data_IF_130333339885
#
_entry.id   IF_130333339885
#
_cell.length_a   1.000
_cell.length_b   1.000
_cell.length_c   1.000
_cell.angle_alpha   90.00
_cell.angle_beta   90.00
_cell.angle_gamma   90.00
#
_symmetry.space_group_name_H-M   'P 1'
#
loop_
_entity.id
_entity.type
_entity.pdbx_description
1 polymer ?
#
# COMPACT_ATOMS: atom_id res chain seq x y z
N UNK A 1 5.28 -20.21 14.45
CA UNK A 1 5.29 -19.08 13.61
C UNK A 1 3.75 -18.22 13.66
N UNK A 2 2.32 -19.57 14.73
CA UNK A 2 1.07 -19.01 14.62
C UNK A 2 0.64 -17.82 15.31
N UNK A 3 1.24 -16.87 16.14
CA UNK A 3 0.71 -16.16 17.16
C UNK A 3 2.02 -15.43 17.46
N UNK A 4 3.15 -14.66 16.15
CA UNK A 4 3.61 -13.53 16.24
C UNK A 4 3.05 -12.08 16.17
N UNK A 5 2.71 -11.28 17.09
CA UNK A 5 2.24 -9.96 17.07
C UNK A 5 2.79 -9.20 16.09
N UNK A 6 2.44 -8.11 15.13
CA UNK A 6 2.70 -7.25 14.25
C UNK A 6 3.89 -6.61 15.22
N UNK A 7 3.62 -5.86 15.97
CA UNK A 7 4.61 -5.34 17.03
C UNK A 7 5.91 -6.03 16.83
N UNK A 8 5.68 -7.23 17.49
CA UNK A 8 7.01 -8.20 17.45
C UNK A 8 7.60 -8.68 16.56
N UNK A 9 7.09 -8.00 15.08
CA UNK A 9 7.56 -8.54 13.84
C UNK A 9 8.17 -7.10 13.51
N UNK A 10 7.58 -5.88 13.88
CA UNK A 10 8.29 -4.23 13.70
C UNK A 10 9.66 -3.94 14.47
N UNK A 11 9.15 -4.74 15.70
CA UNK A 11 10.20 -4.55 16.78
C UNK A 11 11.69 -5.47 16.28
N UNK A 12 11.68 -6.23 15.63
CA UNK A 12 12.57 -7.03 15.55
C UNK A 12 12.77 -8.42 16.59
N UNK A 13 11.74 -9.04 17.36
CA UNK A 13 11.90 -9.35 18.98
C UNK A 13 11.90 -11.05 18.25
N UNK A 14 11.59 -11.17 16.82
CA UNK A 14 11.72 -12.56 16.01
C UNK A 14 12.78 -13.02 15.46
N UNK A 15 14.27 -11.85 15.31
CA UNK A 15 14.83 -12.58 15.04
C UNK A 15 15.73 -13.52 15.41
N UNK A 16 15.42 -13.50 16.19
CA UNK A 16 16.31 -14.98 16.94
C UNK A 16 15.51 -16.26 16.66
N UNK A 17 14.41 -16.04 15.95
CA UNK A 17 14.07 -17.58 15.55
C UNK A 17 15.01 -17.75 13.96
N UNK A 18 15.32 -16.99 13.44
CA UNK A 18 16.37 -17.35 12.16
C UNK A 18 17.56 -18.43 13.18
N UNK A 19 17.58 -18.88 14.12
CA UNK A 19 18.55 -20.11 14.93
C UNK A 19 17.62 -21.50 14.50
N UNK A 20 16.24 -21.25 14.72
CA UNK A 20 15.28 -22.14 14.64
C UNK A 20 15.32 -22.83 13.00
N UNK A 21 15.45 -21.91 12.22
CA UNK A 21 15.54 -22.62 10.66
C UNK A 21 16.70 -23.93 10.44
N UNK A 22 16.37 -24.46 9.36
CA UNK A 22 17.29 -25.33 8.91
C UNK A 22 18.54 -25.06 8.31
N UNK A 23 19.31 -26.06 8.67
CA UNK A 23 20.83 -25.41 7.87
C UNK A 23 20.58 -24.91 6.68
N UNK A 24 19.87 -25.72 5.92
CA UNK A 24 20.47 -25.45 4.25
C UNK A 24 19.42 -23.98 3.79
N UNK A 25 18.48 -23.86 4.50
CA UNK A 25 17.96 -22.42 4.30
C UNK A 25 18.71 -21.51 4.76
N UNK A 26 19.60 -21.62 5.91
CA UNK A 26 20.52 -20.38 6.63
C UNK A 26 21.51 -20.21 5.50
N UNK A 27 22.22 -21.58 4.92
CA UNK A 27 23.26 -21.60 3.78
C UNK A 27 22.77 -20.84 2.63
N UNK A 28 21.63 -20.96 2.47
CA UNK A 28 20.90 -20.05 0.80
C UNK A 28 20.61 -18.29 1.70
N UNK A 29 20.57 -18.25 3.17
CA UNK A 29 20.68 -16.77 3.06
C UNK A 29 22.03 -16.13 3.44
N UNK A 30 22.64 -17.56 3.78
CA UNK A 30 24.09 -16.75 3.93
C UNK A 30 24.65 -15.86 2.48
N UNK A 31 24.29 -16.98 0.99
CA UNK A 31 24.33 -16.91 0.28
C UNK A 31 23.74 -15.28 -0.54
N UNK A 32 22.84 -15.53 -0.07
CA UNK A 32 22.14 -14.36 -0.37
C UNK A 32 22.67 -12.99 -0.16
N UNK A 33 22.56 -13.24 1.23
CA UNK A 33 23.26 -11.53 1.52
C UNK A 33 24.46 -11.75 1.00
N UNK A 34 25.85 -12.46 0.96
CA UNK A 34 26.74 -12.40 0.07
C UNK A 34 26.59 -11.98 -1.50
N UNK A 35 26.02 -12.30 -2.14
CA UNK A 35 25.28 -11.64 -3.69
C UNK A 35 24.94 -10.39 -3.26
N UNK A 36 24.35 -9.77 -2.28
CA UNK A 36 23.55 -8.77 -2.11
C UNK A 36 25.08 -7.52 -1.70
N UNK A 37 25.63 -8.20 -0.74
CA UNK A 37 26.60 -6.88 -0.58
C UNK A 37 27.52 -7.05 -1.83
N UNK A 38 27.71 -7.95 -2.63
CA UNK A 38 28.65 -7.98 -3.83
C UNK A 38 28.22 -7.00 -5.03
N UNK A 39 26.52 -6.55 -5.45
CA UNK A 39 25.96 -5.82 -5.75
C UNK A 39 26.05 -4.65 -4.82
N UNK A 40 26.20 -3.97 -4.07
CA UNK A 40 25.98 -3.04 -2.92
C UNK A 40 27.84 -2.35 -3.31
N UNK A 41 28.16 -3.28 -3.06
CA UNK A 41 30.01 -3.19 -3.67
C UNK A 41 29.58 -2.30 -5.43
N UNK A 42 29.50 -3.31 -6.14
CA UNK A 42 29.50 -2.88 -7.71
C UNK A 42 29.13 -1.30 -7.29
N UNK A 43 27.75 -0.84 -7.17
CA UNK A 43 27.20 0.29 -6.74
C UNK A 43 28.04 1.27 -6.50
N UNK A 44 28.78 0.90 -5.39
CA UNK A 44 29.64 1.86 -4.47
C UNK A 44 30.87 2.32 -5.49
N UNK A 45 31.42 0.97 -6.00
CA UNK A 45 32.37 1.42 -7.03
C UNK A 45 32.34 2.36 -8.47
N UNK A 46 31.12 2.07 -9.05
CA UNK A 46 30.25 3.10 -10.21
C UNK A 46 30.34 4.15 -9.97
N UNK A 47 29.88 4.33 -8.09
CA UNK A 47 29.30 5.82 -7.73
C UNK A 47 30.59 6.53 -7.30
N UNK A 48 31.73 5.57 -6.99
CA UNK A 48 32.92 6.53 -6.51
C UNK A 48 34.02 6.91 -7.73
N UNK A 49 34.19 6.14 -9.50
CA UNK A 49 34.66 5.97 -10.27
C UNK A 49 33.27 7.53 -11.12
N UNK A 50 32.31 7.91 -10.84
CA UNK A 50 31.74 9.02 -11.77
C UNK A 50 32.13 10.23 -11.24
N UNK A 51 31.94 9.96 -9.49
CA UNK A 51 32.31 11.40 -8.65
C UNK A 51 33.88 11.65 -8.61
N UNK A 52 34.79 10.80 -9.15
CA UNK A 52 36.16 11.33 -9.11
C UNK A 52 36.15 12.11 -10.56
N UNK A 53 35.18 11.18 -11.93
CA UNK A 53 35.23 12.50 -13.07
C UNK A 53 34.72 13.96 -12.45
N UNK A 54 33.80 14.09 -11.58
CA UNK A 54 33.39 14.97 -11.17
C UNK A 54 34.22 16.18 -10.44
N UNK A 55 35.27 15.65 -9.86
CA UNK A 55 36.19 16.15 -8.57
C UNK A 55 35.38 16.09 -7.11
N UNK A 56 34.34 15.34 -6.85
CA UNK A 56 34.39 15.08 -5.47
C UNK A 56 34.27 13.99 -5.55
N UNK A 57 34.94 14.24 -3.37
CA UNK A 57 35.64 12.67 -2.96
C UNK A 57 34.26 12.50 -2.49
N UNK A 58 33.49 11.34 -2.64
CA UNK A 58 32.91 10.35 -1.94
C UNK A 58 33.75 9.56 -0.25
N UNK A 59 32.71 9.73 0.80
CA UNK A 59 33.13 9.43 1.46
C UNK A 59 32.40 7.72 1.73
N UNK A 60 33.39 6.63 1.11
CA UNK A 60 32.72 5.39 0.94
C UNK A 60 32.05 4.87 1.81
N UNK A 61 32.26 5.52 3.19
CA UNK A 61 32.08 4.63 4.39
C UNK A 61 30.43 4.92 4.72
N UNK A 62 30.18 6.22 4.50
CA UNK A 62 29.06 7.21 4.77
C UNK A 62 28.14 6.59 3.61
N UNK A 63 28.19 6.74 2.83
CA UNK A 63 27.32 6.05 1.17
C UNK A 63 27.24 4.57 1.10
N UNK A 64 28.15 3.90 1.62
CA UNK A 64 27.57 1.77 1.71
C UNK A 64 26.66 2.14 3.05
N UNK A 65 26.85 2.96 4.06
CA UNK A 65 25.90 2.86 5.06
C UNK A 65 24.37 3.23 4.54
N UNK A 66 24.39 4.11 3.67
CA UNK A 66 23.25 4.70 2.92
C UNK A 66 22.32 4.18 2.02
N UNK A 67 23.56 2.65 1.39
CA UNK A 67 23.27 1.86 0.26
C UNK A 67 22.69 0.58 0.99
N UNK A 68 23.38 0.55 2.40
CA UNK A 68 23.04 -1.14 3.19
C UNK A 68 22.59 -0.78 4.40
N UNK A 69 21.72 -0.25 4.79
CA UNK A 69 21.21 -0.06 6.27
C UNK A 69 20.36 -0.63 6.46
N UNK A 70 20.19 -1.61 5.59
CA UNK A 70 18.91 -2.56 5.82
C UNK A 70 20.16 -3.88 6.42
N UNK A 71 20.87 -4.14 6.22
CA UNK A 71 22.32 -5.02 6.17
C UNK A 71 23.14 -4.92 7.29
N UNK A 72 23.61 -5.80 8.57
CA UNK A 72 25.36 -5.97 8.71
C UNK A 72 25.89 -5.67 8.00
N UNK A 73 27.22 -4.85 7.92
CA UNK A 73 28.05 -4.80 7.02
C UNK A 73 29.47 -5.31 7.83
N UNK A 74 29.45 -5.44 9.09
CA UNK A 74 30.17 -5.87 9.60
C UNK A 74 30.53 -7.21 9.81
N UNK A 75 29.65 -8.00 9.84
CA UNK A 75 29.65 -9.87 9.33
C UNK A 75 29.17 -9.87 7.64
N UNK A 76 30.10 -9.93 6.49
CA UNK A 76 29.37 -10.12 5.08
C UNK A 76 28.88 -11.02 4.61
N UNK A 77 29.57 -12.55 5.22
CA UNK A 77 29.28 -13.67 4.89
C UNK A 77 28.34 -14.42 5.84
N UNK A 78 27.48 -13.76 7.17
CA UNK A 78 26.97 -14.85 7.82
C UNK A 78 25.36 -13.88 7.89
N UNK A 79 24.34 -14.62 7.59
CA UNK A 79 23.36 -13.76 7.52
C UNK A 79 22.70 -14.42 9.14
N UNK A 80 22.96 -12.98 10.23
CA UNK A 80 22.57 -13.35 11.52
C UNK A 80 21.10 -12.50 11.87
N UNK A 81 21.07 -12.52 13.36
CA UNK A 81 19.76 -12.03 13.36
C UNK A 81 19.17 -10.45 13.45
N UNK A 82 21.17 -10.12 13.69
CA UNK A 82 20.76 -8.52 13.39
C UNK A 82 20.45 -8.34 11.75
N UNK A 83 20.57 -9.01 11.15
CA UNK A 83 20.84 -8.16 9.88
C UNK A 83 18.96 -8.68 9.41
N UNK A 84 18.25 -10.13 10.32
CA UNK A 84 16.85 -9.96 9.76
C UNK A 84 16.16 -8.88 10.82
N UNK A 85 16.80 -7.89 11.93
CA UNK A 85 16.00 -7.29 12.35
C UNK A 85 16.39 -5.50 12.16
N UNK A 86 17.41 -5.46 10.67
CA UNK A 86 17.58 -4.50 10.24
C UNK A 86 16.60 -4.19 9.23
N UNK A 87 16.37 -5.89 8.45
CA UNK A 87 15.59 -5.65 6.65
C UNK A 87 14.50 -5.64 7.25
N UNK A 88 13.77 -6.21 8.89
CA UNK A 88 12.48 -5.40 9.00
C UNK A 88 12.33 -3.95 9.13
N UNK A 89 13.21 -3.56 9.79
CA UNK A 89 13.19 -2.09 9.84
C UNK A 89 12.72 -1.00 9.41
N UNK A 90 13.79 -1.66 8.31
CA UNK A 90 14.15 -0.90 6.76
C UNK A 90 12.88 -0.98 6.01
N UNK A 91 12.44 -1.94 5.82
CA UNK A 91 11.14 -2.47 4.94
C UNK A 91 10.10 -1.70 5.41
N UNK A 92 9.91 -1.96 6.88
CA UNK A 92 8.55 -0.82 7.61
C UNK A 92 8.62 0.20 7.08
N UNK A 93 9.81 0.78 7.44
CA UNK A 93 10.22 2.45 7.54
C UNK A 93 10.01 2.76 5.72
N UNK A 94 9.79 2.25 4.79
CA UNK A 94 10.28 2.22 3.78
C UNK A 94 9.28 2.42 3.01
N UNK A 95 7.86 0.90 3.59
CA UNK A 95 6.92 1.44 3.20
C UNK A 95 5.61 2.52 3.97
N UNK A 96 6.35 3.01 4.86
CA UNK A 96 5.52 4.00 5.91
C UNK A 96 6.05 5.20 5.02
N UNK A 97 6.81 5.09 4.63
CA UNK A 97 7.66 6.11 4.09
C UNK A 97 7.24 6.37 2.21
N UNK A 98 6.73 5.47 1.80
CA UNK A 98 6.43 5.15 0.32
C UNK A 98 4.67 5.69 0.11
N UNK A 99 4.12 5.33 1.68
CA UNK A 99 2.37 5.91 2.12
C UNK A 99 2.75 7.38 2.21
N UNK A 100 3.29 7.95 2.78
CA UNK A 100 3.24 9.15 3.58
C UNK A 100 3.93 10.19 1.82
N UNK A 101 5.00 9.22 1.62
CA UNK A 101 5.10 10.47 0.03
C UNK A 101 3.89 10.22 -0.57
N UNK A 102 3.96 9.16 -1.26
CA UNK A 102 2.97 9.32 -2.28
C UNK A 102 1.22 10.56 -1.50
N UNK A 103 1.34 10.51 -0.56
CA UNK A 103 0.12 11.37 0.12
C UNK A 103 0.55 12.73 0.16
N UNK A 104 1.81 12.77 0.01
CA UNK A 104 1.90 14.08 -0.23
C UNK A 104 2.14 14.68 -1.26
N UNK A 105 2.62 14.16 -2.16
CA UNK A 105 2.76 13.98 -3.77
C UNK A 105 1.40 14.17 -4.19
N UNK A 106 -0.08 13.90 -3.61
CA UNK A 106 -1.37 13.97 -4.43
C UNK A 106 -1.53 15.41 -3.66
N UNK A 107 -1.28 15.55 -2.24
CA UNK A 107 -1.44 17.29 -1.81
C UNK A 107 -1.06 17.83 -2.87
N UNK A 108 0.06 17.61 -3.33
CA UNK A 108 1.17 19.02 -4.23
C UNK A 108 0.62 18.81 -5.17
N UNK A 109 -0.48 17.69 -5.89
CA UNK A 109 -1.12 17.80 -7.22
C UNK A 109 -1.95 18.73 -7.12
N UNK A 110 -2.92 18.28 -6.32
CA UNK A 110 -4.39 18.94 -6.16
C UNK A 110 -4.18 20.59 -5.73
N UNK A 111 -3.04 20.90 -5.10
CA UNK A 111 -2.53 22.43 -4.83
C UNK A 111 -2.07 22.57 -6.41
N UNK A 112 -1.76 22.43 -6.91
CA UNK A 112 -1.42 22.62 -8.68
C UNK A 112 -2.36 22.87 -9.34
N UNK A 113 -3.21 22.02 -9.31
CA UNK A 113 -4.43 22.22 -10.08
C UNK A 113 -4.97 23.04 -9.68
N UNK A 114 -5.21 23.21 -8.51
CA UNK A 114 -6.05 24.62 -7.91
C UNK A 114 -5.71 25.49 -8.34
N UNK A 115 -4.19 26.27 -8.20
CA UNK A 115 -3.47 26.98 -8.33
C UNK A 115 -3.61 27.51 -9.94
N UNK A 116 -3.62 26.54 -10.99
CA UNK A 116 -3.46 27.07 -12.29
C UNK A 116 -5.12 27.02 -12.55
N UNK A 117 -5.73 26.58 -12.06
CA UNK A 117 -7.28 27.24 -11.96
C UNK A 117 -7.51 28.72 -11.41
N UNK A 118 -7.15 29.06 -10.44
CA UNK A 118 -7.48 30.27 -9.92
C UNK A 118 -6.22 31.09 -11.00
N UNK A 119 -5.09 31.02 -11.72
CA UNK A 119 -4.32 31.65 -12.35
C UNK A 119 -5.44 31.87 -13.68
N UNK A 120 -6.17 31.08 -14.33
CA UNK A 120 -6.67 31.30 -15.59
C UNK A 120 -7.95 31.81 -14.76
N UNK A 121 -8.95 31.86 -14.15
CA UNK A 121 -9.95 32.50 -13.33
C UNK A 121 -9.40 34.16 -13.53
N UNK A 122 -8.19 34.09 -13.14
CA UNK A 122 -7.31 36.05 -13.29
C UNK A 122 -7.68 36.39 -14.37
N UNK A 123 -7.44 35.52 -15.33
CA UNK A 123 -7.14 36.22 -16.41
C UNK A 123 -8.12 36.24 -17.77
N UNK A 124 -9.59 35.68 -17.04
CA UNK A 124 -10.60 35.81 -17.55
C UNK A 124 -11.74 37.25 -17.07
N UNK A 125 -12.63 37.74 -17.96
CA UNK A 125 -13.63 39.02 -17.91
C UNK A 125 -14.96 38.62 -16.50
N UNK A 126 -15.50 39.52 -16.19
CA UNK A 126 -16.60 38.88 -15.01
C UNK A 126 -17.68 38.14 -15.66
N UNK A 127 -17.80 38.57 -16.36
CA UNK A 127 -18.97 37.60 -16.75
C UNK A 127 -18.62 36.20 -17.01
N UNK A 128 -17.05 36.22 -17.97
CA UNK A 128 -17.02 34.56 -18.23
C UNK A 128 -16.23 34.01 -16.38
N UNK A 129 -16.20 34.66 -15.37
CA UNK A 129 -15.34 33.90 -14.33
C UNK A 129 -16.74 33.63 -13.61
N UNK A 130 -17.77 34.31 -14.06
CA UNK A 130 -19.15 33.68 -12.81
C UNK A 130 -19.68 32.17 -13.81
N UNK A 131 -19.14 32.03 -15.04
CA UNK A 131 -19.58 30.89 -15.55
C UNK A 131 -18.76 29.86 -15.25
N UNK A 132 -17.44 30.09 -15.57
CA UNK A 132 -16.37 29.13 -15.11
C UNK A 132 -16.82 28.68 -13.59
N UNK A 133 -17.06 29.26 -12.93
CA UNK A 133 -17.16 28.77 -11.33
C UNK A 133 -18.90 28.40 -11.22
N UNK A 134 -19.63 28.51 -12.40
CA UNK A 134 -20.84 27.70 -12.35
C UNK A 134 -20.24 26.53 -12.93
N UNK A 135 -19.71 25.92 -13.57
CA UNK A 135 -19.27 25.14 -14.72
C UNK A 135 -19.00 24.02 -13.45
N UNK A 136 -17.76 24.81 -13.10
CA UNK A 136 -17.14 24.22 -11.61
C UNK A 136 -17.82 23.44 -10.88
N UNK A 137 -18.75 24.28 -10.09
CA UNK A 137 -19.77 24.06 -9.17
C UNK A 137 -20.90 22.73 -9.44
N UNK A 138 -20.95 22.99 -10.84
CA UNK A 138 -21.34 22.14 -11.70
C UNK A 138 -20.61 20.14 -11.61
N UNK A 139 -19.73 20.37 -12.17
CA UNK A 139 -18.77 19.31 -12.24
C UNK A 139 -18.38 18.78 -10.55
N UNK A 140 -18.61 19.61 -9.58
CA UNK A 140 -18.28 19.00 -8.49
C UNK A 140 -19.41 18.60 -7.80
N UNK A 141 -20.85 18.90 -8.27
CA UNK A 141 -22.18 18.53 -7.87
C UNK A 141 -22.15 17.06 -8.48
N UNK A 142 -21.89 16.92 -9.86
CA UNK A 142 -21.67 16.00 -10.73
C UNK A 142 -21.08 14.66 -10.26
N UNK A 143 -19.63 15.08 -9.84
CA UNK A 143 -18.28 14.05 -9.56
C UNK A 143 -19.17 13.29 -7.80
N UNK A 144 -19.75 14.52 -6.77
CA UNK A 144 -20.26 14.18 -5.82
C UNK A 144 -21.52 13.09 -5.74
N UNK A 145 -22.26 13.55 -7.11
CA UNK A 145 -23.38 12.71 -7.08
C UNK A 145 -22.86 11.56 -7.68
N UNK A 146 -21.64 10.83 -8.69
CA UNK A 146 -20.98 9.73 -9.14
C UNK A 146 -20.39 8.69 -8.09
N UNK A 147 -19.57 9.76 -7.01
CA UNK A 147 -18.87 8.91 -5.80
C UNK A 147 -19.85 9.05 -4.64
N UNK A 148 -21.03 8.95 -5.06
CA UNK A 148 -22.56 8.36 -3.92
C UNK A 148 -22.13 6.69 -4.00
N UNK A 149 -21.18 6.12 -3.87
CA UNK A 149 -20.98 5.00 -3.26
C UNK A 149 -21.28 4.47 -2.37
N UNK A 150 -21.60 2.79 -2.03
CA UNK A 150 -21.86 2.52 -0.59
C UNK A 150 -20.66 2.73 0.28
N UNK A 151 -21.16 2.88 1.47
CA UNK A 151 -20.01 3.00 2.67
C UNK A 151 -18.90 1.60 2.72
N UNK A 152 -17.38 2.09 2.50
CA UNK A 152 -16.66 0.59 2.41
C UNK A 152 -17.12 -0.16 3.34
N UNK A 153 -16.78 -1.65 3.06
CA UNK A 153 -17.31 -2.83 3.41
C UNK A 153 -18.96 -2.38 3.69
N UNK A 154 -19.68 -2.05 3.58
CA UNK A 154 -21.48 -2.08 4.21
C UNK A 154 -21.74 -3.15 2.95
N UNK A 155 -22.68 -3.94 3.89
CA UNK A 155 -23.42 -5.11 2.79
C UNK A 155 -23.82 -4.98 1.62
N UNK A 156 -24.54 -3.65 1.49
CA UNK A 156 -25.06 -3.20 -0.34
C UNK A 156 -23.23 -2.89 -0.95
N UNK A 157 -22.33 -3.15 -0.29
CA UNK A 157 -20.83 -2.94 -1.04
C UNK A 157 -20.85 -4.39 -2.22
N UNK A 158 -21.18 -5.20 -0.90
CA UNK A 158 -20.79 -6.62 -0.84
C UNK A 158 -21.70 -7.35 -1.89
N UNK A 159 -23.34 -7.15 -1.75
CA UNK A 159 -24.16 -7.40 -2.28
C UNK A 159 -23.69 -7.22 -3.85
N UNK A 160 -23.69 -6.32 -4.01
CA UNK A 160 -23.16 -5.36 -5.40
C UNK A 160 -22.01 -6.63 -6.13
N UNK A 161 -21.32 -6.86 -5.67
CA UNK A 161 -20.02 -7.63 -5.88
C UNK A 161 -20.93 -9.01 -6.29
N UNK A 162 -21.21 -9.56 -5.16
CA UNK A 162 -22.12 -11.06 -5.02
C UNK A 162 -23.20 -11.41 -6.08
N UNK A 163 -23.88 -10.38 -6.44
CA UNK A 163 -24.98 -10.39 -7.73
C UNK A 163 -24.37 -10.28 -8.72
N UNK A 164 -23.16 -9.39 -9.08
CA UNK A 164 -22.82 -8.59 -10.59
C UNK A 164 -21.68 -9.06 -10.98
N UNK A 165 -20.86 -9.27 -9.96
CA UNK A 165 -19.30 -9.92 -10.55
C UNK A 165 -19.19 -11.31 -10.40
N UNK A 166 -19.90 -12.36 -9.02
CA UNK A 166 -19.72 -13.47 -9.02
C UNK A 166 -21.17 -14.40 -9.62
N UNK A 167 -22.14 -13.39 -10.01
CA UNK A 167 -22.89 -13.62 -10.90
C UNK A 167 -24.48 -14.56 -10.12
N UNK A 168 -24.21 -14.30 -8.64
CA UNK A 168 -25.22 -15.36 -7.82
C UNK A 168 -26.59 -14.53 -7.29
N UNK A 169 -26.81 -14.03 -8.13
CA UNK A 169 -28.23 -12.87 -8.20
C UNK A 169 -29.15 -14.03 -7.46
N UNK A 170 -29.43 -15.09 -7.61
CA UNK A 170 -30.45 -16.22 -6.88
C UNK A 170 -30.24 -17.00 -5.71
N UNK A 171 -29.26 -16.28 -4.91
CA UNK A 171 -28.58 -16.32 -3.82
C UNK A 171 -28.09 -16.16 -2.95
N UNK A 172 -28.94 -16.15 -1.51
CA UNK A 172 -29.14 -15.41 -0.50
C UNK A 172 -27.32 -15.06 0.18
N UNK A 173 -26.97 -13.70 0.02
CA UNK A 173 -25.68 -13.63 0.27
C UNK A 173 -25.12 -14.20 1.57
N UNK A 174 -24.03 -15.24 1.53
CA UNK A 174 -23.39 -15.52 2.50
C UNK A 174 -22.05 -14.72 2.79
N UNK A 175 -21.46 -13.95 4.02
CA UNK A 175 -20.16 -13.40 4.18
C UNK A 175 -19.36 -14.84 4.36
N UNK A 176 -19.46 -15.97 4.72
CA UNK A 176 -18.86 -16.90 4.60
C UNK A 176 -18.11 -17.71 3.36
N UNK A 177 -19.06 -18.00 2.43
CA UNK A 177 -18.89 -17.74 1.30
C UNK A 177 -17.96 -16.92 0.35
N UNK A 178 -18.65 -15.52 0.63
CA UNK A 178 -18.02 -14.81 0.08
C UNK A 178 -16.51 -14.06 0.40
N UNK A 179 -16.47 -14.41 1.96
CA UNK A 179 -15.06 -14.46 1.96
C UNK A 179 -14.00 -15.63 1.58
N UNK A 180 -14.48 -16.67 1.44
CA UNK A 180 -13.74 -17.74 0.61
C UNK A 180 -13.52 -17.80 -1.10
N UNK A 181 -14.78 -17.06 -1.05
CA UNK A 181 -14.13 -16.94 -3.03
C UNK A 181 -13.15 -15.90 -3.17
N UNK A 182 -13.61 -14.89 -2.78
CA UNK A 182 -12.98 -13.36 -2.72
C UNK A 182 -11.04 -13.87 -2.22
N UNK A 183 -11.03 -14.74 -0.77
CA UNK A 183 -9.89 -14.21 0.08
C UNK A 183 -8.79 -15.56 -0.95
N UNK A 184 -9.62 -16.55 -2.45
CA UNK A 184 -8.33 -17.77 -2.84
C UNK A 184 -8.02 -17.46 -4.06
N UNK A 185 -7.23 -15.82 -3.62
CA UNK A 185 -6.51 -15.52 -5.17
C UNK A 185 -4.72 -16.76 -4.78
N UNK A 186 -5.18 -18.06 -5.29
CA UNK A 186 -3.81 -18.89 -6.22
C UNK A 186 -2.38 -18.75 -5.21
N UNK A 187 -2.12 -17.54 -4.26
CA UNK A 187 -1.09 -17.68 -4.21
C UNK A 187 -0.85 -17.96 -2.12
N UNK A 188 0.21 -18.97 -2.18
CA UNK A 188 0.08 -19.76 -1.16
C UNK A 188 0.05 -19.10 0.48
N UNK A 189 -0.49 -18.14 0.63
CA UNK A 189 -0.52 -17.63 1.78
C UNK A 189 -1.76 -16.88 2.41
N UNK A 190 -2.85 -17.37 3.14
CA UNK A 190 -4.19 -17.15 4.00
C UNK A 190 -3.79 -15.56 4.38
N UNK A 191 -2.36 -14.76 4.24
CA UNK A 191 -2.04 -13.91 5.16
C UNK A 191 -2.74 -12.95 4.51
N UNK A 192 -2.39 -12.65 2.76
CA UNK A 192 -2.64 -11.63 1.72
C UNK A 192 -4.45 -12.19 1.07
N UNK A 193 -4.84 -13.02 1.60
CA UNK A 193 -6.12 -13.57 0.96
C UNK A 193 -7.62 -11.98 1.43
N UNK A 194 -7.45 -11.36 2.75
CA UNK A 194 -8.48 -10.29 3.08
C UNK A 194 -8.01 -9.40 2.86
N UNK A 195 -6.82 -8.43 2.51
CA UNK A 195 -6.40 -7.27 1.82
C UNK A 195 -6.50 -7.52 0.24
N UNK A 196 -6.38 -8.56 -0.54
CA UNK A 196 -6.53 -8.85 -2.06
C UNK A 196 -8.43 -8.34 -2.03
N UNK A 197 -9.26 -9.44 -1.39
CA UNK A 197 -10.80 -9.07 -1.27
C UNK A 197 -11.07 -7.81 -1.45
N UNK A 198 -10.75 -7.43 -0.33
CA UNK A 198 -10.87 -5.71 -0.26
C UNK A 198 -11.13 -4.81 -1.50
N UNK A 199 -9.07 -5.00 -1.66
CA UNK A 199 -9.09 -4.51 -3.16
C UNK A 199 -9.51 -4.57 -3.70
N UNK A 200 -9.93 -5.67 -4.93
CA UNK A 200 -10.93 -6.55 -5.89
C UNK A 200 -12.06 -5.35 -5.63
N UNK A 201 -12.87 -5.52 -4.27
CA UNK A 201 -13.95 -4.24 -4.39
C UNK A 201 -13.97 -3.07 -4.43
N UNK A 202 -12.95 -2.76 -3.64
CA UNK A 202 -12.33 -0.98 -4.20
C UNK A 202 -12.72 -1.04 -5.49
N UNK A 203 -11.62 -1.54 -5.89
CA UNK A 203 -11.36 -1.03 -7.47
C UNK A 203 -12.70 -1.00 -8.44
N UNK A 204 -13.36 -1.93 -7.93
CA UNK A 204 -15.03 -1.84 -8.72
C UNK A 204 -15.51 -0.85 -8.92
N UNK A 205 -15.82 -0.55 -7.31
CA UNK A 205 -16.58 0.79 -7.35
C UNK A 205 -15.97 2.10 -7.79
N UNK A 206 -14.27 2.25 -7.50
CA UNK A 206 -13.59 3.19 -8.05
C UNK A 206 -13.80 3.34 -9.68
N UNK A 207 -14.09 2.34 -10.21
CA UNK A 207 -14.00 2.24 -11.76
C UNK A 207 -15.74 2.63 -12.43
N UNK A 208 -16.55 3.01 -11.31
CA UNK A 208 -17.26 3.21 -12.12
C UNK A 208 -17.55 5.03 -11.54
N UNK A 209 -16.40 5.24 -10.75
CA UNK A 209 -16.54 6.45 -10.05
C UNK A 209 -15.24 7.66 -11.93
N UNK A 210 -14.65 6.70 -11.80
CA UNK A 210 -13.00 7.37 -12.54
C UNK A 210 -13.06 6.15 -14.02
N UNK A 211 -13.76 6.06 -14.79
CA UNK A 211 -14.06 5.06 -16.23
C UNK A 211 -12.71 5.02 -17.06
N UNK A 212 -12.13 6.34 -16.66
CA UNK A 212 -10.93 7.18 -17.66
C UNK A 212 -9.43 6.48 -17.35
N UNK A 213 -8.48 5.87 -17.65
CA UNK A 213 -7.29 5.62 -17.22
C UNK A 213 -6.25 6.94 -17.09
N UNK A 214 -7.26 8.56 -17.14
CA UNK A 214 -5.78 9.34 -16.88
C UNK A 214 -5.14 9.55 -16.24
N UNK A 215 -4.44 9.89 -15.79
CA UNK A 215 -3.12 10.31 -15.11
C UNK A 215 -3.89 10.62 -13.75
N UNK A 216 -4.50 11.53 -13.55
CA UNK A 216 -5.24 12.29 -13.07
C UNK A 216 -6.40 11.38 -12.02
N UNK A 217 -7.07 10.55 -13.01
CA UNK A 217 -8.39 9.59 -12.42
C UNK A 217 -7.14 8.59 -11.44
N UNK A 218 -5.91 7.78 -12.09
CA UNK A 218 -5.12 6.78 -11.74
C UNK A 218 -4.88 7.47 -10.61
N UNK A 219 -4.63 8.69 -9.95
CA UNK A 219 -4.09 8.77 -8.83
C UNK A 219 -5.34 9.24 -7.65
N UNK A 220 -6.45 9.85 -7.85
CA UNK A 220 -7.60 9.86 -7.06
C UNK A 220 -8.01 8.83 -6.82
N UNK A 221 -7.91 7.46 -7.74
CA UNK A 221 -8.03 6.38 -7.33
C UNK A 221 -7.85 5.64 -6.56
N UNK A 222 -6.24 5.31 -6.58
CA UNK A 222 -5.43 5.13 -5.48
C UNK A 222 -5.34 5.87 -4.42
N UNK A 223 -5.64 6.96 -3.92
CA UNK A 223 -5.88 8.09 -2.85
C UNK A 223 -7.62 7.20 -2.45
N UNK A 224 -8.62 7.08 -2.88
CA UNK A 224 -9.83 6.39 -2.55
C UNK A 224 -9.85 5.51 -2.24
N UNK A 225 -8.77 4.31 -2.86
CA UNK A 225 -8.96 3.05 -2.59
C UNK A 225 -7.52 2.89 -1.29
N UNK A 226 -7.32 3.97 -0.62
CA UNK A 226 -6.14 3.51 0.52
C UNK A 226 -6.92 4.23 1.81
N UNK A 227 -8.09 5.40 1.08
CA UNK A 227 -9.17 5.67 2.55
C UNK A 227 -10.04 4.80 2.12
N UNK A 228 -10.99 3.96 1.93
CA UNK A 228 -11.51 2.72 1.78
C UNK A 228 -10.71 1.76 2.66
N UNK A 229 -9.31 1.54 2.50
CA UNK A 229 -8.49 0.46 2.93
C UNK A 229 -8.89 0.84 4.16
N UNK A 230 -8.25 1.94 4.64
CA UNK A 230 -7.77 2.22 6.26
C UNK A 230 -9.21 2.34 6.73
N UNK A 231 -10.45 2.71 6.03
CA UNK A 231 -11.36 2.95 6.73
C UNK A 231 -11.97 1.42 6.96
N UNK A 232 -12.26 0.50 6.58
CA UNK A 232 -12.58 -1.10 6.77
C UNK A 232 -11.72 -1.38 8.06
N UNK A 233 -10.19 -1.32 7.36
CA UNK A 233 -9.28 -2.17 8.73
C UNK A 233 -9.62 -1.41 9.98
N UNK A 234 -9.78 0.25 9.84
CA UNK A 234 -10.21 0.56 11.49
C UNK A 234 -11.48 -0.20 11.79
N UNK A 235 -12.46 -0.07 10.77
CA UNK A 235 -13.90 -1.35 11.57
C UNK A 235 -13.61 -2.87 11.68
N UNK A 236 -13.19 -3.36 11.13
CA UNK A 236 -13.10 -4.98 11.21
C UNK A 236 -11.45 -5.48 11.65
N UNK A 237 -10.26 -5.18 11.34
CA UNK A 237 -9.06 -5.51 12.05
C UNK A 237 -9.03 -4.96 13.63
N UNK A 238 -9.63 -6.10 14.77
CA UNK A 238 -10.11 -5.55 15.82
C UNK A 238 -8.28 -5.96 16.64
N UNK A 239 -7.66 -6.80 16.07
CA UNK A 239 -6.25 -7.09 16.89
C UNK A 239 -5.62 -6.08 16.31
N UNK A 240 -5.81 -4.82 15.69
CA UNK A 240 -4.61 -4.29 14.79
C UNK A 240 -3.38 -4.47 14.19
N UNK A 241 -3.90 -6.43 13.55
CA UNK A 241 -2.71 -7.19 12.84
C UNK A 241 -2.15 -6.80 11.80
N UNK A 242 -3.75 -5.58 10.46
CA UNK A 242 -3.13 -5.52 9.60
C UNK A 242 -3.63 -6.46 8.84
N UNK A 243 -4.22 -7.95 9.37
CA UNK A 243 -5.56 -8.50 8.82
C UNK A 243 -6.25 -9.03 9.29
N UNK A 244 -6.88 -9.61 8.23
CA UNK A 244 -9.01 -9.44 8.44
C UNK A 244 -8.91 -10.89 8.40
N UNK A 245 -8.75 -11.44 9.53
CA UNK A 245 -9.27 -12.66 9.90
C UNK A 245 -11.44 -13.17 9.65
N UNK A 246 -11.24 -14.37 9.22
CA UNK A 246 -12.81 -15.06 8.64
C UNK A 246 -13.50 -14.94 9.71
N UNK A 247 -13.03 -14.84 11.35
CA UNK A 247 -13.75 -14.68 12.45
C UNK A 247 -13.90 -13.06 12.68
N UNK A 248 -13.18 -11.84 12.23
CA UNK A 248 -13.54 -10.90 12.17
C UNK A 248 -14.13 -10.23 11.59
N UNK A 249 -14.20 -10.63 10.21
CA UNK A 249 -14.97 -10.42 9.25
C UNK A 249 -16.63 -11.22 9.57
N UNK A 250 -16.85 -12.09 10.37
CA UNK A 250 -18.26 -12.49 10.30
C UNK A 250 -18.60 -11.86 11.72
N UNK A 251 -17.51 -11.53 12.23
CA UNK A 251 -18.05 -10.87 13.43
C UNK A 251 -18.60 -8.93 13.21
N UNK A 252 -17.88 -8.75 12.00
CA UNK A 252 -18.23 -7.23 11.52
C UNK A 252 -19.72 -8.00 10.56
N UNK A 253 -20.01 -8.89 10.09
CA UNK A 253 -20.94 -8.96 9.27
C UNK A 253 -22.11 -8.88 9.88
N UNK A 254 -22.10 -9.29 11.60
CA UNK A 254 -23.15 -9.26 12.65
C UNK A 254 -23.49 -8.03 13.41
N UNK A 255 -22.89 -7.21 12.95
CA UNK A 255 -22.52 -5.87 13.78
C UNK A 255 -23.50 -4.44 13.29
N UNK A 256 -23.62 -4.16 14.16
CA UNK A 256 -24.86 -3.02 13.23
C UNK A 256 -24.47 -1.50 12.31
N UNK A 257 -23.16 -1.92 12.25
CA UNK A 257 -22.37 -0.83 11.22
C UNK A 257 -22.30 -1.62 10.04
N UNK A 258 -22.84 -3.12 9.94
CA UNK A 258 -22.64 -3.27 8.39
C UNK A 258 -23.49 -3.31 7.99
#
# INVERSE_FOLDING_TARGET
MENADLDDIKSGSLSNEIYKVSGGIREQLNALKKEEMNRLRKILHAKVDLDKGNGQMVQKSAYLKQIADHLDHSSPHTFEAEDLTKLIKTATSDLENYDRDRHEEFKKFEMRKEMQREEKLKKLDEQERIKAQEEYRKQQEEQAQKSKIHHPGSRQQLDDVWENEDGLKDEEFNPKTFFYMHGQNRSLTLRHSSICMLEAIFEKDLEKIYPDGTDENVMQMEEERTRMREHVMKEVDTNNDGLITLKEFLRYSDSPEF
#
